data_IF_661565806021
#
_entry.id   IF_661565806021
#
_cell.length_a   1.000
_cell.length_b   1.000
_cell.length_c   1.000
_cell.angle_alpha   90.00
_cell.angle_beta   90.00
_cell.angle_gamma   90.00
#
_symmetry.space_group_name_H-M   'P 1'
#
loop_
_entity.id
_entity.type
_entity.pdbx_description
1 polymer ?
#
# COMPACT_ATOMS: atom_id res chain seq x y z
N UNK A 1 10.19 9.96 -10.19
CA UNK A 1 8.28 10.74 -10.71
C UNK A 1 8.48 10.81 -9.16
N UNK A 2 7.77 12.18 -9.12
CA UNK A 2 7.06 12.38 -8.16
C UNK A 2 5.42 12.52 -8.31
N UNK A 3 5.01 12.51 -9.33
CA UNK A 3 3.26 12.31 -10.04
C UNK A 3 3.42 11.50 -10.79
N UNK A 4 2.08 10.96 -11.05
CA UNK A 4 1.60 10.20 -12.16
C UNK A 4 0.09 10.72 -12.39
N UNK A 5 -0.50 12.01 -12.27
CA UNK A 5 -1.75 11.87 -12.38
C UNK A 5 -1.99 11.79 -13.87
N UNK A 6 -1.45 12.40 -15.17
CA UNK A 6 -1.42 12.05 -16.53
C UNK A 6 -1.45 10.67 -16.79
N UNK A 7 -1.12 9.81 -16.18
CA UNK A 7 -1.31 8.24 -16.37
C UNK A 7 -2.45 7.67 -16.84
N UNK A 8 -2.21 7.28 -18.66
CA UNK A 8 -3.82 6.63 -18.78
C UNK A 8 -3.42 5.32 -18.66
N UNK A 9 -2.44 4.43 -18.19
CA UNK A 9 -2.31 3.38 -18.11
C UNK A 9 -4.17 2.41 -17.17
N UNK A 10 -3.72 1.02 -16.94
CA UNK A 10 -5.12 0.44 -16.70
C UNK A 10 -4.76 0.06 -15.69
N UNK A 11 -5.51 0.46 -14.44
CA UNK A 11 -5.39 -0.29 -13.14
C UNK A 11 -5.71 -1.96 -13.48
N UNK A 12 -5.26 -2.77 -13.45
CA UNK A 12 -5.24 -4.39 -12.99
C UNK A 12 -5.74 -4.71 -11.40
N UNK A 13 -5.07 -4.05 -10.65
CA UNK A 13 -4.63 -5.10 -9.08
C UNK A 13 -4.53 -3.69 -8.27
N UNK A 14 -4.39 -2.88 -7.05
CA UNK A 14 -4.44 -2.49 -6.13
C UNK A 14 -4.76 -2.92 -4.79
N UNK A 15 -3.13 -2.82 -4.68
CA UNK A 15 -2.99 -3.98 -3.53
C UNK A 15 -2.40 -2.72 -2.06
N UNK A 16 -2.44 -3.37 -0.81
CA UNK A 16 -1.66 -2.79 0.69
C UNK A 16 -0.25 -3.81 0.45
N UNK A 17 0.56 -3.50 0.48
CA UNK A 17 1.52 -4.57 0.46
C UNK A 17 2.75 -4.48 1.39
N UNK A 18 3.03 -5.19 2.58
CA UNK A 18 3.50 -5.43 3.71
C UNK A 18 4.90 -6.01 3.31
N UNK A 19 6.08 -5.21 3.74
CA UNK A 19 7.25 -5.58 3.41
C UNK A 19 8.42 -5.25 4.70
N UNK A 20 9.27 -6.66 5.03
CA UNK A 20 10.10 -6.43 6.27
C UNK A 20 10.82 -5.27 6.02
N UNK A 21 10.84 -4.42 6.96
CA UNK A 21 11.63 -2.89 7.25
C UNK A 21 12.79 -3.34 7.81
N UNK A 22 12.67 -3.91 9.09
CA UNK A 22 13.91 -4.75 10.02
C UNK A 22 13.23 -5.70 10.66
N UNK A 23 14.18 -6.46 11.43
CA UNK A 23 13.78 -7.32 12.40
C UNK A 23 12.52 -7.35 13.07
N UNK A 24 12.18 -5.88 13.68
CA UNK A 24 11.15 -5.38 14.56
C UNK A 24 9.50 -4.88 13.84
N UNK A 25 10.45 -4.61 12.35
CA UNK A 25 8.80 -3.06 12.21
C UNK A 25 9.05 -3.78 10.44
N UNK A 26 7.80 -4.01 10.22
CA UNK A 26 7.12 -3.95 8.73
C UNK A 26 6.75 -2.30 8.29
N UNK A 27 7.24 -2.26 7.03
CA UNK A 27 7.22 -1.46 5.75
C UNK A 27 5.51 -1.55 5.11
N UNK A 28 4.39 -0.51 5.24
CA UNK A 28 3.26 -0.92 4.32
C UNK A 28 3.28 0.14 3.06
N UNK A 29 2.86 -0.40 2.15
CA UNK A 29 2.84 0.34 0.61
C UNK A 29 1.36 0.11 0.28
N UNK A 30 1.23 1.18 -1.03
CA UNK A 30 0.35 0.94 -1.67
C UNK A 30 0.97 0.19 -3.53
N UNK A 31 0.33 -0.95 -3.79
CA UNK A 31 0.90 -1.33 -4.96
C UNK A 31 0.02 -1.02 -5.89
N UNK A 32 -0.06 -0.21 -6.97
CA UNK A 32 -0.92 -0.70 -8.22
C UNK A 32 0.10 -1.05 -9.42
N UNK A 33 -1.06 -2.30 -9.50
CA UNK A 33 -0.52 -3.06 -10.76
C UNK A 33 -1.40 -2.45 -11.99
N UNK A 34 -0.47 -1.94 -12.95
CA UNK A 34 -1.54 -1.93 -14.53
C UNK A 34 -1.06 -2.87 -16.03
N UNK A 35 -1.67 -2.47 -16.31
CA UNK A 35 -1.69 -3.12 -18.14
C UNK A 35 -1.66 -1.60 -19.04
N UNK A 36 -1.13 -2.04 -19.81
CA UNK A 36 -1.30 -0.59 -20.89
C UNK A 36 -2.19 -0.24 -21.36
N UNK A 37 -2.98 -1.05 -21.71
CA UNK A 37 -4.71 -0.06 -22.06
C UNK A 37 -5.56 -1.38 -21.57
N UNK A 38 -6.86 -1.20 -21.58
CA UNK A 38 -8.08 -1.78 -21.72
C UNK A 38 -7.69 -3.33 -22.04
N UNK A 39 -7.22 -3.25 -23.22
CA UNK A 39 -7.25 -4.96 -24.21
C UNK A 39 -6.40 -6.09 -23.92
N UNK A 40 -5.21 -5.09 -23.04
CA UNK A 40 -4.26 -6.10 -23.41
C UNK A 40 -4.80 -7.23 -21.85
N UNK A 41 -3.89 -8.52 -22.13
CA UNK A 41 -4.05 -9.59 -20.94
C UNK A 41 -2.71 -9.18 -20.03
N UNK A 42 -2.06 -9.45 -20.50
CA UNK A 42 -0.82 -9.40 -19.34
C UNK A 42 -0.42 -8.21 -18.69
N UNK A 43 -0.11 -8.16 -17.55
CA UNK A 43 0.42 -6.80 -16.75
C UNK A 43 1.60 -6.69 -17.36
N UNK A 44 1.97 -4.79 -17.23
CA UNK A 44 3.21 -4.24 -17.91
C UNK A 44 4.17 -3.85 -16.65
N UNK A 45 3.22 -3.55 -15.29
CA UNK A 45 4.51 -3.70 -14.05
C UNK A 45 3.57 -2.56 -12.89
N UNK A 46 4.21 -2.35 -12.47
CA UNK A 46 3.35 -1.75 -11.04
C UNK A 46 3.92 -0.58 -10.66
N UNK A 47 3.49 0.52 -10.17
CA UNK A 47 3.77 1.95 -9.49
C UNK A 47 3.73 1.76 -7.74
N UNK A 48 4.45 1.61 -6.82
CA UNK A 48 4.45 1.57 -5.68
C UNK A 48 4.76 3.14 -5.20
N UNK A 49 3.58 3.26 -4.36
CA UNK A 49 3.53 4.65 -3.49
C UNK A 49 3.69 4.21 -2.06
N UNK A 50 4.22 4.97 -1.12
CA UNK A 50 4.75 4.76 0.22
C UNK A 50 5.11 6.25 0.54
N UNK A 51 4.99 6.64 1.93
CA UNK A 51 5.32 7.31 2.85
C UNK A 51 7.04 6.75 3.52
N UNK A 52 7.90 7.85 3.72
CA UNK A 52 8.93 7.46 4.26
C UNK A 52 9.47 8.33 5.28
N UNK A 53 10.34 8.11 5.69
CA UNK A 53 11.11 9.03 7.24
C UNK A 53 12.84 9.30 6.53
N UNK A 54 13.22 10.51 6.16
CA UNK A 54 14.52 10.97 5.26
C UNK A 54 15.05 10.05 6.90
N UNK A 55 16.52 9.81 6.54
CA UNK A 55 16.92 9.49 7.62
C UNK A 55 18.10 10.62 7.88
N UNK A 56 17.89 11.72 6.96
CA UNK A 56 18.84 12.55 7.32
C UNK A 56 18.45 14.26 7.97
N UNK A 57 17.33 14.13 7.85
CA UNK A 57 16.61 15.22 8.63
C UNK A 57 15.16 14.88 8.87
N UNK A 58 14.67 13.52 8.96
CA UNK A 58 13.82 13.09 9.89
C UNK A 58 12.14 13.50 9.40
N UNK A 59 12.66 14.14 8.14
CA UNK A 59 11.05 14.84 7.47
C UNK A 59 10.60 13.55 7.24
N UNK A 60 8.91 13.79 7.01
CA UNK A 60 8.25 12.56 6.71
C UNK A 60 8.23 12.57 4.50
N UNK A 61 8.62 11.59 3.63
CA UNK A 61 8.83 11.90 2.44
C UNK A 61 7.56 10.80 1.51
N UNK A 62 6.68 11.47 1.09
CA UNK A 62 6.20 10.49 -0.14
C UNK A 62 6.89 9.95 -1.66
N UNK A 63 7.53 8.83 -1.66
CA UNK A 63 8.24 8.59 -2.83
C UNK A 63 6.93 7.41 -3.56
N UNK A 64 7.69 7.37 -4.97
CA UNK A 64 6.92 6.57 -6.17
C UNK A 64 7.91 6.45 -6.88
N UNK A 65 7.87 4.97 -6.67
CA UNK A 65 9.12 3.55 -7.34
C UNK A 65 7.75 3.04 -8.38
N UNK A 66 8.78 3.44 -9.90
CA UNK A 66 7.96 2.13 -11.05
C UNK A 66 8.73 0.80 -10.81
N UNK A 67 8.12 -0.22 -11.18
CA UNK A 67 8.60 -1.44 -11.35
C UNK A 67 8.36 -2.30 -12.53
N UNK A 68 8.83 -2.79 -13.36
CA UNK A 68 8.65 -3.83 -14.08
C UNK A 68 8.25 -5.09 -14.18
N UNK A 69 7.51 -5.32 -12.72
CA UNK A 69 7.20 -7.04 -11.78
C UNK A 69 6.24 -6.17 -11.31
N UNK A 70 4.64 -7.23 -11.33
CA UNK A 70 3.82 -6.62 -10.37
C UNK A 70 3.68 -6.86 -8.97
N UNK A 71 4.32 -7.77 -8.34
CA UNK A 71 4.48 -7.96 -6.92
C UNK A 71 5.96 -8.16 -7.14
N UNK A 72 6.70 -7.58 -5.60
CA UNK A 72 8.22 -8.19 -5.08
C UNK A 72 8.53 -9.30 -4.39
N UNK A 73 9.09 -10.07 -4.79
CA UNK A 73 9.89 -10.97 -4.11
C UNK A 73 9.73 -11.03 -2.87
N UNK A 74 10.35 -9.64 -2.13
CA UNK A 74 9.99 -9.45 -0.33
C UNK A 74 9.04 -8.87 0.00
N UNK A 75 7.66 -9.05 -0.37
CA UNK A 75 6.69 -8.95 0.49
C UNK A 75 6.50 -10.03 1.06
N UNK A 76 5.94 -10.04 2.57
CA UNK A 76 5.47 -10.76 3.57
C UNK A 76 4.03 -11.20 3.81
N UNK A 77 3.04 -9.72 2.93
CA UNK A 77 1.65 -10.05 2.94
C UNK A 77 1.54 -8.73 1.73
N UNK A 78 0.00 -9.11 0.99
CA UNK A 78 -0.54 -8.56 0.71
C UNK A 78 -1.84 -8.36 0.49
N UNK A 79 -2.39 -7.00 0.69
CA UNK A 79 -4.40 -7.21 0.95
C UNK A 79 -4.71 -6.44 -0.27
N UNK A 80 -5.59 -7.36 -1.21
CA UNK A 80 -6.11 -7.05 -2.62
C UNK A 80 -7.27 -6.48 -2.92
N UNK A 81 -7.61 -5.45 -3.43
CA UNK A 81 -8.35 -4.47 -3.90
C UNK A 81 -8.81 -4.74 -4.94
N UNK A 82 -9.09 -4.95 -5.95
CA UNK A 82 -9.86 -4.90 -7.48
C UNK A 82 -10.56 -4.08 -7.63
N UNK A 83 -10.14 -3.02 -8.60
CA UNK A 83 -11.16 -2.25 -8.86
C UNK A 83 -12.37 -2.22 -9.51
N UNK A 84 -13.18 -1.17 -8.83
CA UNK A 84 -14.31 -1.76 -9.28
C UNK A 84 -14.89 -1.35 -10.70
N UNK A 85 -14.35 -0.69 -11.60
CA UNK A 85 -13.96 -1.04 -13.21
C UNK A 85 -13.00 -1.42 -13.83
N UNK A 86 -12.91 -1.85 -14.77
CA UNK A 86 -12.13 -2.32 -15.75
C UNK A 86 -11.72 -1.54 -16.65
N UNK A 87 -11.53 -0.06 -16.31
CA UNK A 87 -11.19 0.83 -17.25
C UNK A 87 -10.35 2.23 -16.04
N UNK A 88 -10.50 1.64 -15.29
CA UNK A 88 -9.72 2.68 -14.55
C UNK A 88 -8.31 3.09 -14.58
N UNK A 89 -8.07 4.59 -14.79
CA UNK A 89 -6.93 4.86 -15.17
C UNK A 89 -5.83 4.63 -13.73
N UNK A 90 -4.66 4.72 -14.00
CA UNK A 90 -3.91 4.55 -12.95
C UNK A 90 -3.72 6.36 -12.20
N UNK A 91 -3.65 7.38 -13.45
CA UNK A 91 -3.78 9.05 -12.82
C UNK A 91 -4.61 8.80 -11.92
N UNK A 92 -6.09 8.11 -11.98
CA UNK A 92 -6.87 8.51 -10.91
C UNK A 92 -6.49 8.19 -9.71
N UNK A 93 -5.48 7.34 -9.22
CA UNK A 93 -5.12 7.35 -8.13
C UNK A 93 -4.26 8.35 -7.83
N UNK A 94 -3.27 8.97 -8.51
CA UNK A 94 -3.18 10.05 -7.82
C UNK A 94 -3.31 11.27 -7.66
N UNK A 95 -4.63 11.66 -8.57
CA UNK A 95 -5.53 12.37 -8.20
C UNK A 95 -6.06 11.86 -6.53
N UNK A 96 -6.56 10.81 -6.23
CA UNK A 96 -6.92 10.77 -5.22
C UNK A 96 -6.08 10.75 -3.64
N UNK A 97 -5.12 10.76 -4.41
CA UNK A 97 -3.06 10.94 -2.86
C UNK A 97 -3.07 12.26 -2.76
N UNK A 98 -3.35 12.78 -3.99
CA UNK A 98 -3.37 14.72 -4.14
C UNK A 98 -4.25 15.27 -3.47
N UNK A 99 -5.58 15.18 -3.53
CA UNK A 99 -6.92 16.05 -3.40
C UNK A 99 -6.82 15.86 -2.30
N UNK A 100 -6.69 14.61 -1.78
CA UNK A 100 -6.78 14.30 -0.03
C UNK A 100 -5.21 14.47 0.56
N UNK A 101 -4.43 15.43 -0.10
CA UNK A 101 -3.18 16.20 0.97
C UNK A 101 -2.03 14.74 1.46
N UNK A 102 -2.66 13.08 0.83
CA UNK A 102 -1.77 11.77 1.10
C UNK A 102 -0.49 12.56 1.08
N UNK A 103 -0.03 12.80 0.06
CA UNK A 103 1.52 13.01 -0.58
C UNK A 103 2.30 14.27 0.35
N UNK A 104 1.88 14.74 1.37
CA UNK A 104 1.98 15.47 2.46
C UNK A 104 1.72 15.27 3.75
N UNK A 105 1.51 14.39 3.94
CA UNK A 105 1.50 13.68 4.96
C UNK A 105 2.39 13.49 6.31
N UNK A 106 2.43 13.91 7.14
CA UNK A 106 3.40 13.72 8.48
C UNK A 106 3.18 12.67 9.53
N UNK A 107 3.99 12.21 9.61
CA UNK A 107 4.17 10.95 10.37
C UNK A 107 4.01 11.77 12.25
N UNK A 108 2.91 10.87 12.85
CA UNK A 108 3.41 11.00 14.33
C UNK A 108 4.78 10.19 15.19
N UNK A 109 5.22 11.22 15.80
CA UNK A 109 6.35 10.63 16.77
C UNK A 109 6.08 8.77 17.34
N UNK A 110 4.78 8.47 17.20
CA UNK A 110 4.49 7.42 17.55
C UNK A 110 5.02 5.86 16.71
N UNK A 111 5.29 6.37 15.35
CA UNK A 111 6.21 5.18 14.64
C UNK A 111 5.43 3.93 13.58
N UNK A 112 4.02 4.37 13.64
CA UNK A 112 3.38 3.78 12.68
C UNK A 112 2.35 4.76 11.76
N UNK A 113 3.21 5.46 11.24
CA UNK A 113 2.69 6.89 9.95
C UNK A 113 2.01 5.68 9.17
N UNK A 114 3.30 4.74 8.30
CA UNK A 114 2.52 3.75 6.79
C UNK A 114 1.69 3.32 6.97
N UNK A 115 1.45 2.80 8.56
CA UNK A 115 0.14 1.65 8.31
C UNK A 115 -0.86 2.42 8.72
N UNK A 116 -1.37 3.94 9.27
CA UNK A 116 -2.47 4.80 9.01
C UNK A 116 -2.73 5.56 8.01
N UNK A 117 -1.08 5.50 7.31
CA UNK A 117 -1.36 6.50 5.67
C UNK A 117 -1.85 5.49 4.65
N UNK A 118 -1.60 3.76 4.58
CA UNK A 118 -2.16 2.99 4.05
C UNK A 118 -3.51 2.78 4.29
N UNK A 119 -4.39 2.84 5.29
CA UNK A 119 -5.32 2.93 5.72
C UNK A 119 -6.16 4.23 5.12
N UNK A 120 -5.91 5.35 5.10
CA UNK A 120 -6.46 6.37 4.61
C UNK A 120 -6.34 6.54 3.02
N UNK A 121 -5.38 6.18 2.32
CA UNK A 121 -5.24 5.61 0.90
C UNK A 121 -6.44 4.81 0.63
N UNK A 122 -6.33 3.96 1.18
CA UNK A 122 -7.44 2.64 0.74
C UNK A 122 -8.89 3.69 0.96
N UNK A 123 -9.44 4.32 2.31
CA UNK A 123 -10.25 4.87 2.79
C UNK A 123 -11.05 5.80 1.32
N UNK A 124 -10.31 6.67 1.02
CA UNK A 124 -10.47 7.79 0.22
C UNK A 124 -10.51 7.28 -1.13
N UNK A 125 -9.83 5.69 -1.61
CA UNK A 125 -10.17 5.16 -2.46
C UNK A 125 -11.66 4.19 -2.48
N UNK A 126 -12.02 3.74 -1.71
CA UNK A 126 -13.36 3.62 -1.31
C UNK A 126 -14.35 4.32 -1.40
N UNK A 127 -13.88 6.21 -0.95
CA UNK A 127 -15.21 6.91 -1.09
C UNK A 127 -15.02 7.75 -2.26
N UNK A 128 -14.20 7.61 -3.22
CA UNK A 128 -13.58 7.78 -4.74
C UNK A 128 -14.49 6.34 -5.51
N UNK A 129 -14.65 5.70 -4.83
CA UNK A 129 -15.73 4.19 -5.47
C UNK A 129 -14.67 3.65 -6.15
N UNK A 130 -13.40 3.63 -5.97
CA UNK A 130 -12.76 3.18 -7.16
C UNK A 130 -12.08 1.48 -6.86
N UNK A 131 -12.33 1.17 -5.25
CA UNK A 131 -12.18 0.15 -4.49
C UNK A 131 -13.98 -0.16 -4.20
N UNK A 132 -13.95 -1.83 -3.66
CA UNK A 132 -15.14 -1.30 -2.99
C UNK A 132 -15.60 -1.44 -2.00
N UNK A 133 -16.60 -0.62 -1.68
CA UNK A 133 -17.11 -0.20 0.21
C UNK A 133 -17.36 -1.54 1.33
N UNK A 134 -16.35 -1.01 1.69
CA UNK A 134 -16.03 -1.83 3.42
C UNK A 134 -14.40 -2.70 3.32
N UNK A 135 -13.66 -2.00 1.84
CA UNK A 135 -12.27 -2.07 1.88
C UNK A 135 -11.48 -1.35 3.51
N UNK A 136 -11.19 -0.41 3.24
CA UNK A 136 -10.59 0.16 4.64
C UNK A 136 -11.04 -0.88 5.82
N UNK A 137 -12.45 -0.71 5.88
CA UNK A 137 -12.72 -1.97 6.96
C UNK A 137 -11.79 -3.19 7.62
N UNK A 138 -12.04 -3.55 6.14
CA UNK A 138 -11.36 -4.92 5.60
C UNK A 138 -10.17 -4.90 5.68
N UNK A 139 -9.07 -4.09 5.61
CA UNK A 139 -7.70 -3.74 5.59
C UNK A 139 -7.33 -3.15 7.20
N UNK A 140 -8.24 -2.99 7.96
CA UNK A 140 -8.04 -2.65 9.52
C UNK A 140 -7.12 -3.80 10.51
N UNK A 141 -7.64 -4.96 10.67
CA UNK A 141 -7.08 -5.95 11.40
C UNK A 141 -5.70 -5.91 10.62
N UNK A 142 -5.25 -6.51 9.71
CA UNK A 142 -3.85 -6.46 9.02
C UNK A 142 -3.30 -5.73 9.15
N UNK A 143 -3.42 -4.13 9.59
CA UNK A 143 -2.26 -3.62 9.53
C UNK A 143 -2.21 -3.12 11.54
N UNK A 144 -2.67 -3.63 12.41
CA UNK A 144 -2.56 -3.83 13.59
C UNK A 144 -1.77 -4.61 13.69
N UNK A 145 -1.24 -5.99 13.13
CA UNK A 145 -0.23 -6.63 13.01
C UNK A 145 1.21 -6.42 12.26
N UNK A 146 2.66 -6.88 13.27
CA UNK A 146 3.52 -7.25 12.30
C UNK A 146 3.41 -8.87 12.01
N UNK A 147 4.46 -8.86 10.76
CA UNK A 147 3.83 -10.11 9.97
C UNK A 147 5.35 -10.38 9.41
N UNK A 148 5.28 -11.62 9.39
CA UNK A 148 6.95 -12.60 9.11
C UNK A 148 6.42 -13.80 8.87
N UNK A 149 7.49 -13.85 7.94
CA UNK A 149 7.39 -15.33 7.47
C UNK A 149 8.44 -16.32 8.25
N UNK A 150 8.06 -17.49 8.61
CA UNK A 150 8.67 -18.38 9.27
C UNK A 150 8.43 -19.40 9.05
N UNK A 151 9.96 -20.63 8.94
CA UNK A 151 10.12 -21.97 8.81
C UNK A 151 8.98 -22.77 9.98
N UNK A 152 8.16 -23.04 9.15
CA UNK A 152 7.57 -24.60 10.71
C UNK A 152 8.66 -25.49 10.66
N UNK A 153 8.09 -26.70 11.73
CA UNK A 153 8.62 -27.98 11.73
C UNK A 153 9.12 -28.78 10.76
N UNK A 154 8.66 -28.93 9.45
CA UNK A 154 8.57 -29.14 8.16
C UNK A 154 9.57 -28.67 7.12
N UNK A 155 10.21 -27.13 7.15
CA UNK A 155 10.77 -26.26 6.53
C UNK A 155 10.23 -25.25 5.66
N UNK A 156 8.59 -25.40 5.52
CA UNK A 156 7.43 -24.88 5.04
C UNK A 156 7.13 -23.44 5.34
N UNK A 157 7.54 -22.43 4.83
CA UNK A 157 7.52 -21.33 5.04
C UNK A 157 5.86 -20.71 5.26
N UNK A 158 5.63 -20.23 6.48
CA UNK A 158 4.18 -19.65 7.07
C UNK A 158 4.04 -18.42 7.27
N UNK A 159 3.26 -18.06 6.97
CA UNK A 159 3.06 -16.14 7.07
C UNK A 159 2.29 -15.95 8.72
N UNK A 160 3.26 -15.38 9.62
CA UNK A 160 2.87 -15.34 11.01
C UNK A 160 2.24 -13.96 11.20
N UNK A 161 1.74 -13.77 12.15
CA UNK A 161 1.06 -12.39 12.60
C UNK A 161 1.67 -12.50 14.26
N UNK A 162 2.13 -10.91 14.50
CA UNK A 162 2.15 -10.90 16.30
C UNK A 162 1.63 -9.27 16.32
N UNK A 163 0.83 -9.22 17.51
CA UNK A 163 -0.25 -7.87 17.20
C UNK A 163 0.94 -6.52 17.03
N UNK A 164 0.47 -5.61 17.05
CA UNK A 164 1.60 -4.33 16.91
C UNK A 164 1.11 -3.51 18.39
N UNK A 165 1.93 -3.16 19.07
CA UNK A 165 1.45 -2.60 20.03
C UNK A 165 1.82 -1.15 19.83
N UNK A 166 1.41 -0.93 18.68
CA UNK A 166 1.17 0.94 17.88
C UNK A 166 0.08 0.82 17.51
N UNK A 167 -0.89 0.98 18.20
CA UNK A 167 -2.57 0.81 17.65
C UNK A 167 -2.77 2.10 17.66
N UNK A 168 -3.48 2.60 16.37
CA UNK A 168 -3.92 4.13 16.06
C UNK A 168 -5.16 3.67 16.33
N UNK A 169 -5.79 4.88 17.30
CA UNK A 169 -7.08 5.18 17.39
C UNK A 169 -8.55 3.72 18.28
N UNK A 170 -7.98 3.63 19.49
CA UNK A 170 -8.46 3.15 20.36
C UNK A 170 -7.63 3.73 21.82
N UNK A 171 -8.92 4.54 22.67
CA UNK A 171 -8.72 5.14 24.11
C UNK A 171 -7.57 4.17 24.35
N UNK A 172 -6.89 3.95 25.04
CA UNK A 172 -5.96 3.09 26.44
C UNK A 172 -6.65 3.10 27.58
#
# INVERSE_FOLDING_TARGET
>A
MTDFGDDTRVVHLIQAVCHPYNDNYNHWSLNIQFKDNVTNTALAGSLRCHMTVDAETGDTVYAIVANAYAITNNCVLTVDFPPTSSNLPVGYISQVIRHNNLHRFEYSSEGSGCRHWIYLAIQHLETARYVAAGSAARLWPYLHSFWDNVADNMGVIQTRSRPSTLIYGLPQ
#
